data_IF_814314182833
#
_entry.id   IF_814314182833
#
_cell.length_a   1.000
_cell.length_b   1.000
_cell.length_c   1.000
_cell.angle_alpha   90.00
_cell.angle_beta   90.00
_cell.angle_gamma   90.00
#
_symmetry.space_group_name_H-M   'P 1'
#
loop_
_entity.id
_entity.type
_entity.pdbx_description
1 polymer ?
#
# COMPACT_ATOMS: atom_id res chain seq x y z
N UNK A 1 -5.05 -14.22 -15.13
CA UNK A 1 -5.77 -14.09 -16.57
C UNK A 1 -5.81 -15.79 -17.21
N UNK A 2 -4.57 -16.08 -17.44
CA UNK A 2 -4.78 -17.05 -18.24
C UNK A 2 -5.28 -18.63 -17.54
N UNK A 3 -5.88 -19.11 -16.53
CA UNK A 3 -6.56 -20.12 -15.41
C UNK A 3 -7.78 -19.58 -15.81
N UNK A 4 -8.05 -17.95 -15.92
CA UNK A 4 -9.81 -18.00 -15.90
C UNK A 4 -10.11 -17.73 -17.24
N UNK A 5 -9.65 -17.66 -18.51
CA UNK A 5 -10.00 -17.61 -19.73
C UNK A 5 -9.86 -18.84 -20.13
N UNK A 6 -9.04 -19.94 -19.79
CA UNK A 6 -9.29 -21.53 -20.13
C UNK A 6 -10.62 -21.73 -19.09
N UNK A 7 -11.32 -21.37 -18.42
CA UNK A 7 -12.31 -21.88 -17.73
C UNK A 7 -13.70 -20.69 -18.12
N UNK A 8 -13.50 -19.70 -18.98
CA UNK A 8 -14.98 -19.14 -19.76
C UNK A 8 -15.38 -19.88 -21.55
N UNK A 9 -16.61 -19.94 -21.10
CA UNK A 9 -17.15 -20.89 -22.23
C UNK A 9 -17.16 -20.29 -23.89
N UNK A 10 -16.56 -18.87 -23.88
CA UNK A 10 -16.00 -18.40 -24.92
C UNK A 10 -14.73 -17.47 -24.88
N UNK A 11 -13.29 -18.01 -24.89
CA UNK A 11 -12.23 -17.43 -24.46
C UNK A 11 -11.72 -16.22 -25.24
N UNK A 12 -12.03 -16.10 -27.01
CA UNK A 12 -12.49 -14.48 -27.32
C UNK A 12 -12.49 -13.62 -27.29
N UNK A 13 -13.79 -13.78 -26.42
CA UNK A 13 -14.77 -12.83 -26.47
C UNK A 13 -14.14 -11.79 -24.87
N UNK A 14 -12.96 -12.46 -24.21
CA UNK A 14 -12.36 -11.96 -22.80
C UNK A 14 -11.54 -11.11 -23.29
N UNK A 15 -10.53 -10.34 -24.19
CA UNK A 15 -9.42 -9.92 -24.46
C UNK A 15 -9.85 -8.87 -25.74
N UNK A 16 -11.40 -8.82 -26.16
CA UNK A 16 -12.10 -7.90 -27.07
C UNK A 16 -12.20 -6.43 -26.79
N UNK A 17 -12.20 -5.45 -27.99
CA UNK A 17 -12.26 -4.05 -27.22
C UNK A 17 -13.34 -3.65 -26.48
N UNK A 18 -14.51 -4.43 -26.53
CA UNK A 18 -15.52 -4.92 -25.38
C UNK A 18 -15.84 -6.03 -24.82
N UNK A 19 -14.52 -6.79 -24.47
CA UNK A 19 -14.40 -7.59 -23.67
C UNK A 19 -14.85 -7.39 -22.19
N UNK A 20 -14.80 -8.96 -21.67
CA UNK A 20 -15.63 -8.59 -20.49
C UNK A 20 -14.44 -7.87 -19.53
N UNK A 21 -12.97 -8.43 -19.85
CA UNK A 21 -12.06 -7.79 -19.03
C UNK A 21 -12.30 -5.84 -18.93
N UNK A 22 -12.31 -5.74 -20.19
CA UNK A 22 -12.38 -3.89 -20.04
C UNK A 22 -13.84 -3.33 -19.54
N UNK A 23 -14.94 -4.31 -19.41
CA UNK A 23 -16.17 -3.87 -18.84
C UNK A 23 -15.92 -4.17 -17.50
N UNK A 24 -15.28 -5.03 -16.96
CA UNK A 24 -15.01 -5.00 -15.31
C UNK A 24 -14.06 -3.87 -14.87
N UNK A 25 -12.62 -3.95 -15.81
CA UNK A 25 -11.84 -2.69 -15.30
C UNK A 25 -12.65 -1.39 -15.18
N UNK A 26 -13.47 -1.39 -16.50
CA UNK A 26 -14.50 0.77 -16.30
C UNK A 26 -15.20 0.29 -15.16
N UNK A 27 -16.06 -0.77 -14.84
CA UNK A 27 -16.82 -0.79 -13.69
C UNK A 27 -16.01 -0.52 -12.76
N UNK A 28 -14.90 -0.82 -12.30
CA UNK A 28 -14.21 -0.73 -10.46
C UNK A 28 -13.56 0.79 -10.95
N UNK A 29 -13.08 0.78 -11.97
CA UNK A 29 -12.55 1.78 -12.17
C UNK A 29 -13.49 3.60 -11.54
N UNK A 30 -15.01 3.01 -12.09
CA UNK A 30 -15.66 4.28 -12.14
C UNK A 30 -16.26 4.28 -10.52
N UNK A 31 -16.61 2.99 -9.91
CA UNK A 31 -17.03 2.49 -8.35
C UNK A 31 -15.55 3.25 -7.82
N UNK A 32 -14.30 3.46 -8.41
CA UNK A 32 -13.11 3.47 -7.16
C UNK A 32 -13.13 5.40 -6.86
N UNK A 33 -13.67 5.63 -8.49
CA UNK A 33 -13.75 7.24 -8.73
C UNK A 33 -14.66 8.08 -7.75
N UNK A 34 -16.27 7.15 -7.89
CA UNK A 34 -16.92 7.85 -7.27
C UNK A 34 -16.70 7.62 -5.73
N UNK A 35 -16.36 6.58 -5.09
CA UNK A 35 -16.08 6.29 -3.33
C UNK A 35 -14.90 7.16 -2.98
N UNK A 36 -13.83 7.47 -4.04
CA UNK A 36 -12.95 8.66 -3.79
C UNK A 36 -13.48 9.74 -3.80
N UNK A 37 -14.00 10.01 -4.50
CA UNK A 37 -14.50 11.97 -4.61
C UNK A 37 -15.27 11.62 -3.56
N UNK A 38 -16.78 10.81 -3.33
CA UNK A 38 -17.38 11.31 -1.85
C UNK A 38 -16.54 11.33 -0.55
N UNK A 39 -15.60 10.28 -0.85
CA UNK A 39 -14.99 10.71 0.51
C UNK A 39 -14.07 11.61 0.66
N UNK A 40 -13.51 12.44 -0.42
CA UNK A 40 -13.13 14.01 -0.26
C UNK A 40 -13.53 14.82 0.35
N UNK A 41 -15.00 14.38 -0.89
CA UNK A 41 -16.35 15.42 -0.35
C UNK A 41 -16.57 15.71 1.07
N UNK A 42 -16.86 14.34 1.57
CA UNK A 42 -17.32 14.19 3.14
C UNK A 42 -15.89 14.88 4.06
N UNK A 43 -15.24 14.53 4.04
CA UNK A 43 -13.62 15.44 5.03
C UNK A 43 -12.78 16.00 4.26
N UNK A 44 -13.15 16.36 3.35
CA UNK A 44 -12.30 17.75 3.06
C UNK A 44 -10.54 17.53 3.15
N UNK A 45 -10.06 18.41 3.08
CA UNK A 45 -8.28 18.78 3.77
C UNK A 45 -8.41 17.46 5.04
N UNK A 46 -9.41 16.99 5.81
CA UNK A 46 -8.71 16.30 7.57
C UNK A 46 -8.62 14.97 7.04
N UNK A 47 -8.41 14.38 5.76
CA UNK A 47 -8.78 13.16 5.78
C UNK A 47 -7.73 12.11 6.14
N UNK A 48 -7.64 11.30 6.74
CA UNK A 48 -6.67 10.71 7.39
C UNK A 48 -6.08 9.47 6.20
N UNK A 49 -4.65 8.84 6.76
CA UNK A 49 -4.17 7.87 5.68
C UNK A 49 -5.46 6.74 4.95
N UNK A 50 -6.56 6.52 5.89
CA UNK A 50 -7.80 5.53 5.36
C UNK A 50 -8.66 6.49 5.67
N UNK A 51 -10.00 5.89 5.11
CA UNK A 51 -11.16 6.61 4.80
C UNK A 51 -11.52 5.61 6.44
N UNK A 52 -11.14 4.72 6.32
CA UNK A 52 -11.95 4.14 7.62
C UNK A 52 -11.93 4.18 8.79
N UNK A 53 -10.45 5.01 9.22
CA UNK A 53 -10.15 5.41 10.29
C UNK A 53 -10.95 6.83 10.48
N UNK A 54 -11.11 7.48 9.43
CA UNK A 54 -11.75 9.04 9.37
C UNK A 54 -13.57 9.13 9.55
N UNK A 55 -13.91 8.24 9.25
CA UNK A 55 -15.67 7.43 9.94
C UNK A 55 -15.84 7.95 11.45
N UNK A 56 -16.35 8.98 11.55
CA UNK A 56 -17.33 9.66 13.03
C UNK A 56 -17.57 8.46 13.87
N UNK A 57 -17.40 7.94 14.97
CA UNK A 57 -18.22 6.86 15.99
C UNK A 57 -19.44 6.68 16.16
N UNK A 58 -20.15 8.12 16.29
CA UNK A 58 -21.06 8.72 17.00
C UNK A 58 -22.02 8.44 15.89
N UNK A 59 -22.48 8.28 14.63
CA UNK A 59 -23.07 7.73 13.93
C UNK A 59 -23.48 6.13 14.00
N UNK A 60 -24.55 5.86 14.15
CA UNK A 60 -25.16 4.21 13.97
C UNK A 60 -24.88 3.55 12.51
N UNK A 61 -25.09 4.24 11.50
CA UNK A 61 -24.69 4.18 9.97
C UNK A 61 -23.04 4.01 9.88
N UNK A 62 -22.23 4.74 10.35
CA UNK A 62 -20.69 4.36 10.35
C UNK A 62 -20.20 3.92 11.17
N UNK A 63 -21.16 3.07 12.39
CA UNK A 63 -20.64 2.47 13.19
C UNK A 63 -21.22 0.53 12.30
N UNK A 64 -21.85 1.08 11.61
CA UNK A 64 -22.43 -0.58 11.02
C UNK A 64 -21.24 -0.73 9.33
N UNK A 65 -21.00 0.46 9.28
CA UNK A 65 -20.26 0.64 7.61
C UNK A 65 -18.83 -0.07 8.45
N UNK A 66 -18.01 0.44 9.84
CA UNK A 66 -16.64 -0.23 10.45
C UNK A 66 -17.01 -1.95 10.43
N UNK A 67 -18.45 -2.13 11.02
CA UNK A 67 -18.84 -3.39 11.19
C UNK A 67 -18.26 -4.52 10.21
N UNK A 68 -19.07 -3.81 8.58
CA UNK A 68 -19.02 -4.68 7.43
C UNK A 68 -17.47 -4.44 6.99
N UNK A 69 -16.91 -3.29 7.08
CA UNK A 69 -15.17 -2.78 6.49
C UNK A 69 -14.43 -4.38 7.55
N UNK A 70 -14.63 -4.21 8.54
CA UNK A 70 -14.03 -5.04 9.33
C UNK A 70 -13.88 -6.80 9.45
N UNK A 71 -15.40 -6.78 8.93
CA UNK A 71 -15.61 -8.62 8.64
C UNK A 71 -15.23 -9.40 7.14
N UNK A 72 -15.90 -7.99 6.08
CA UNK A 72 -14.43 -8.56 4.85
C UNK A 72 -13.40 -8.30 4.93
N UNK A 73 -12.32 -7.68 5.64
CA UNK A 73 -10.80 -8.15 6.14
C UNK A 73 -10.57 -9.03 6.46
N UNK A 74 -11.56 -9.68 7.24
CA UNK A 74 -11.33 -11.07 8.64
C UNK A 74 -11.84 -12.19 7.48
N UNK A 75 -12.65 -12.05 6.92
CA UNK A 75 -12.82 -12.91 5.66
C UNK A 75 -11.39 -12.95 4.84
N UNK A 76 -11.38 -11.79 4.41
CA UNK A 76 -10.07 -11.82 3.05
C UNK A 76 -8.74 -12.11 3.67
N UNK A 77 -8.75 -11.87 4.51
CA UNK A 77 -7.03 -12.30 5.34
C UNK A 77 -6.71 -13.41 4.99
N UNK A 78 -7.55 -15.16 5.08
CA UNK A 78 -7.43 -16.34 5.47
C UNK A 78 -7.01 -16.50 3.75
N UNK A 79 -7.91 -16.16 2.85
CA UNK A 79 -8.04 -16.59 1.58
C UNK A 79 -6.88 -16.08 0.79
N UNK A 80 -6.80 -14.55 1.00
CA UNK A 80 -5.07 -14.49 0.51
C UNK A 80 -3.98 -14.77 0.78
N UNK A 81 -4.06 -15.13 1.95
CA UNK A 81 -2.62 -15.67 3.15
C UNK A 81 -3.09 -17.18 2.05
N UNK A 82 -4.05 -18.23 2.60
CA UNK A 82 -3.94 -19.63 1.47
C UNK A 82 -3.46 -19.63 0.25
N UNK A 83 -3.70 -18.45 -0.61
CA UNK A 83 -3.29 -18.92 -1.82
C UNK A 83 -1.62 -18.09 -1.92
N UNK A 84 -0.91 -17.39 -0.54
CA UNK A 84 0.64 -17.90 -0.80
C UNK A 84 1.18 -18.59 -0.48
N UNK A 85 0.54 -19.61 0.80
CA UNK A 85 0.90 -20.74 1.42
C UNK A 85 0.80 -21.57 0.03
N UNK A 86 -0.33 -22.11 -0.82
CA UNK A 86 -0.35 -23.10 -1.34
C UNK A 86 0.80 -22.78 -3.03
N UNK A 87 0.88 -21.52 -3.18
CA UNK A 87 2.33 -21.35 -4.35
C UNK A 87 3.43 -21.80 -3.94
N UNK A 88 4.15 -21.29 -2.46
CA UNK A 88 5.13 -21.62 -1.76
C UNK A 88 5.13 -23.30 -1.72
N UNK A 89 4.75 -24.02 -1.04
CA UNK A 89 4.25 -24.65 -0.59
C UNK A 89 4.02 -26.18 -1.30
N UNK A 90 3.24 -25.57 -1.87
CA UNK A 90 2.80 -27.26 -2.73
C UNK A 90 3.42 -26.61 -4.42
N UNK A 91 3.48 -25.71 -4.80
CA UNK A 91 4.09 -25.21 -6.80
C UNK A 91 5.39 -25.77 -6.07
N UNK A 92 6.23 -24.79 -5.16
CA UNK A 92 7.66 -24.56 -5.11
C UNK A 92 8.32 -26.17 -4.25
N UNK A 93 7.85 -25.79 -3.00
CA UNK A 93 8.92 -27.28 -2.00
C UNK A 93 7.95 -28.37 -2.60
N UNK A 94 7.02 -28.67 -2.64
CA UNK A 94 6.42 -30.37 -3.12
C UNK A 94 6.91 -30.96 -4.25
N UNK A 95 6.88 -29.77 -5.48
CA UNK A 95 7.74 -30.40 -6.81
C UNK A 95 9.45 -30.01 -6.56
N UNK A 96 9.90 -29.83 -5.84
CA UNK A 96 11.33 -29.80 -5.70
C UNK A 96 12.32 -30.25 -4.97
N UNK A 97 11.47 -30.63 -3.63
CA UNK A 97 12.02 -31.59 -2.42
C UNK A 97 10.64 -31.99 -2.26
N UNK A 98 11.02 -33.28 -2.40
CA UNK A 98 9.87 -34.67 -1.91
C UNK A 98 10.22 -34.52 -0.66
N UNK A 99 9.29 -33.91 0.35
CA UNK A 99 9.15 -33.93 1.55
C UNK A 99 8.90 -34.69 2.61
N UNK A 100 9.99 -35.86 4.00
CA UNK A 100 9.06 -36.59 4.30
C UNK A 100 7.55 -36.49 4.88
N UNK A 101 7.50 -35.12 5.32
CA UNK A 101 6.17 -34.37 6.26
C UNK A 101 6.06 -33.28 5.63
N UNK A 102 5.05 -33.61 4.72
CA UNK A 102 4.57 -31.92 3.60
C UNK A 102 4.16 -30.76 4.48
N UNK A 103 3.03 -31.87 5.48
CA UNK A 103 1.80 -31.11 6.33
C UNK A 103 3.18 -30.13 7.47
N UNK A 104 3.89 -30.65 7.72
CA UNK A 104 4.74 -29.75 8.88
C UNK A 104 5.26 -28.57 8.33
N UNK A 105 6.03 -28.36 6.99
CA UNK A 105 6.09 -27.60 6.52
C UNK A 105 5.62 -26.42 5.81
N UNK A 106 3.74 -26.97 6.19
CA UNK A 106 2.51 -25.80 5.34
C UNK A 106 2.78 -25.25 6.66
N UNK A 107 2.10 -25.52 8.17
CA UNK A 107 2.37 -25.15 9.30
C UNK A 107 3.08 -24.25 9.70
N UNK A 108 4.24 -24.91 9.50
CA UNK A 108 5.56 -23.84 9.57
C UNK A 108 5.83 -22.82 8.67
N UNK A 109 5.19 -22.85 7.86
CA UNK A 109 5.43 -21.15 6.72
C UNK A 109 3.97 -20.70 7.04
N UNK A 110 2.63 -21.42 7.90
CA UNK A 110 1.86 -20.30 8.21
C UNK A 110 2.28 -19.84 8.96
N UNK A 111 2.49 -20.50 10.07
CA UNK A 111 3.14 -19.83 11.29
C UNK A 111 4.02 -18.30 11.08
N UNK A 112 4.54 -18.91 9.98
CA UNK A 112 5.49 -17.83 9.54
C UNK A 112 4.76 -16.48 8.81
N UNK A 113 4.20 -17.30 7.85
CA UNK A 113 3.89 -15.59 7.77
C UNK A 113 2.99 -14.84 8.64
N UNK A 114 1.80 -15.27 9.46
CA UNK A 114 1.31 -14.53 10.02
C UNK A 114 2.27 -13.89 11.00
N UNK A 115 3.60 -14.39 11.70
CA UNK A 115 4.19 -14.45 12.56
C UNK A 115 4.76 -12.68 11.75
N UNK A 116 5.46 -12.87 10.54
CA UNK A 116 5.61 -11.58 10.05
C UNK A 116 4.59 -10.08 9.99
N UNK A 117 3.34 -10.90 9.27
CA UNK A 117 1.94 -9.98 9.27
C UNK A 117 2.02 -9.45 10.57
N UNK A 118 2.30 -9.96 11.82
CA UNK A 118 2.22 -9.04 13.24
C UNK A 118 2.91 -8.32 13.40
N UNK A 119 4.33 -8.94 12.78
CA UNK A 119 5.95 -7.93 13.36
C UNK A 119 5.23 -6.86 12.34
N UNK A 120 4.94 -6.79 11.24
CA UNK A 120 4.98 -5.43 10.34
C UNK A 120 3.37 -4.48 11.01
N UNK A 121 2.30 -5.57 11.47
CA UNK A 121 1.32 -4.35 12.00
C UNK A 121 2.18 -3.70 13.38
N UNK A 122 3.23 -4.22 14.16
CA UNK A 122 3.43 -3.35 15.39
C UNK A 122 4.51 -2.22 15.10
N UNK A 123 5.33 -2.73 13.50
CA UNK A 123 6.76 -1.77 13.42
C UNK A 123 5.68 -0.28 12.56
N UNK A 124 4.35 -0.73 12.16
CA UNK A 124 4.03 0.32 11.32
C UNK A 124 2.27 0.89 11.22
N UNK A 125 2.19 1.39 12.32
CA UNK A 125 0.83 1.55 13.06
C UNK A 125 0.25 2.60 11.84
N UNK A 126 0.97 3.52 10.93
CA UNK A 126 0.57 4.10 9.75
C UNK A 126 -0.04 3.00 8.81
N UNK A 127 -0.96 2.94 8.00
CA UNK A 127 -1.30 1.90 7.01
C UNK A 127 -0.72 3.03 5.58
N UNK A 128 -0.93 4.26 5.94
CA UNK A 128 -0.83 4.93 4.63
C UNK A 128 0.08 5.03 3.50
N UNK A 129 1.83 5.20 4.35
CA UNK A 129 3.16 4.82 3.71
C UNK A 129 3.31 3.76 3.14
N UNK A 130 3.20 2.95 4.38
CA UNK A 130 3.17 0.94 4.25
C UNK A 130 2.53 0.91 2.63
N UNK A 131 1.04 1.02 2.83
CA UNK A 131 0.43 1.03 1.33
C UNK A 131 0.77 1.35 0.19
N UNK A 132 1.58 2.86 0.49
CA UNK A 132 2.43 3.23 -0.95
C UNK A 132 3.26 2.79 -1.05
N UNK A 133 3.71 2.36 -0.40
CA UNK A 133 5.46 1.87 -0.21
C UNK A 133 5.63 0.30 -1.07
N UNK A 134 4.31 -0.66 -0.35
CA UNK A 134 4.03 -1.90 -1.29
C UNK A 134 3.26 -1.71 -2.26
N UNK A 135 2.68 -0.86 -2.42
CA UNK A 135 1.82 -0.73 -3.73
C UNK A 135 3.04 -0.24 -4.85
N UNK A 136 3.74 0.60 -4.94
CA UNK A 136 4.76 1.17 -5.80
C UNK A 136 5.53 -0.19 -5.53
N UNK A 137 5.82 -1.13 -5.25
CA UNK A 137 6.70 -2.21 -5.13
C UNK A 137 6.20 -3.27 -5.68
N UNK A 138 5.40 -3.69 -5.43
CA UNK A 138 4.80 -4.75 -6.22
C UNK A 138 4.03 -4.81 -7.42
N UNK A 139 3.27 -3.28 -7.89
CA UNK A 139 2.29 -2.75 -8.94
C UNK A 139 3.40 -2.62 -10.02
N UNK A 140 4.72 -1.97 -9.98
CA UNK A 140 5.95 -1.88 -10.52
C UNK A 140 6.49 -3.20 -11.09
N UNK A 141 6.42 -4.36 -10.38
CA UNK A 141 7.41 -5.74 -10.28
C UNK A 141 6.46 -6.09 -10.99
N UNK A 142 4.96 -6.64 -10.87
CA UNK A 142 4.02 -7.32 -10.83
C UNK A 142 3.00 -7.24 -12.65
N UNK A 143 3.15 -5.80 -12.82
CA UNK A 143 2.27 -4.70 -13.67
C UNK A 143 3.27 -4.33 -14.92
N UNK A 144 4.44 -3.90 -14.62
CA UNK A 144 5.77 -3.68 -15.91
C UNK A 144 6.71 -4.16 -16.13
N UNK A 145 7.60 -4.75 -14.88
CA UNK A 145 8.92 -5.42 -15.12
C UNK A 145 8.68 -6.85 -15.16
N UNK A 146 8.01 -7.41 -14.55
CA UNK A 146 7.66 -8.36 -14.62
C UNK A 146 7.87 -9.61 -16.76
N UNK A 147 6.49 -8.29 -17.14
CA UNK A 147 5.70 -8.76 -18.39
C UNK A 147 6.63 -8.72 -19.14
N UNK A 148 7.67 -7.03 -18.91
CA UNK A 148 8.48 -6.50 -19.51
C UNK A 148 9.81 -7.72 -19.69
N UNK A 149 9.75 -7.97 -18.89
CA UNK A 149 11.05 -9.34 -18.74
C UNK A 149 10.67 -10.60 -19.49
N UNK A 150 9.65 -10.86 -19.25
CA UNK A 150 8.97 -12.16 -19.82
C UNK A 150 8.84 -12.34 -21.40
N UNK A 151 8.55 -10.87 -21.83
CA UNK A 151 8.25 -10.84 -23.47
C UNK A 151 9.80 -10.44 -23.73
N UNK A 152 11.10 -9.56 -22.98
CA UNK A 152 12.04 -9.78 -23.50
C UNK A 152 12.83 -11.16 -23.68
N UNK A 153 12.40 -12.21 -22.95
CA UNK A 153 12.94 -13.45 -22.73
C UNK A 153 12.56 -14.12 -23.81
N UNK A 154 10.96 -14.00 -24.57
CA UNK A 154 10.54 -15.00 -25.45
C UNK A 154 11.12 -14.05 -26.62
N UNK A 155 11.02 -13.31 -26.83
CA UNK A 155 11.58 -12.13 -27.94
C UNK A 155 12.82 -12.56 -28.50
N UNK A 156 13.59 -13.09 -27.55
CA UNK A 156 14.76 -13.32 -27.33
C UNK A 156 15.28 -14.66 -28.42
N UNK A 157 14.28 -15.47 -28.55
CA UNK A 157 14.33 -16.62 -29.29
C UNK A 157 13.99 -16.72 -30.64
N UNK A 158 12.90 -15.50 -31.02
CA UNK A 158 12.05 -15.09 -32.05
C UNK A 158 12.79 -14.01 -32.64
N UNK A 159 13.29 -13.94 -34.21
CA UNK A 159 13.43 -12.18 -34.41
C UNK A 159 12.70 -11.35 -33.80
N UNK A 160 13.57 -9.91 -33.68
CA UNK A 160 13.28 -8.91 -33.01
C UNK A 160 12.46 -7.90 -34.06
N UNK A 161 12.10 -8.81 -35.04
CA UNK A 161 11.18 -7.90 -36.51
C UNK A 161 12.47 -6.95 -36.64
N UNK A 162 12.36 -5.91 -38.35
CA UNK A 162 12.86 -5.18 -38.84
C UNK A 162 13.08 -3.99 -38.14
N UNK A 163 14.05 -3.58 -37.50
CA UNK A 163 14.13 -2.65 -37.17
C UNK A 163 14.42 -2.50 -35.60
N UNK A 164 14.22 -3.74 -34.88
CA UNK A 164 14.57 -3.76 -33.39
C UNK A 164 13.28 -2.78 -32.52
N UNK A 165 11.89 -2.47 -32.98
CA UNK A 165 11.18 -1.47 -32.42
C UNK A 165 10.46 -2.48 -31.34
N UNK A 166 10.26 -3.84 -31.42
CA UNK A 166 9.55 -4.37 -30.34
C UNK A 166 10.55 -4.51 -28.95
N UNK A 167 11.80 -4.42 -29.31
CA UNK A 167 12.82 -4.46 -27.97
C UNK A 167 12.65 -3.18 -27.90
N UNK A 168 13.24 -1.63 -28.27
CA UNK A 168 13.21 -0.87 -27.50
C UNK A 168 11.80 -0.32 -26.42
N UNK A 169 10.58 -0.86 -27.57
CA UNK A 169 10.00 -0.82 -26.64
C UNK A 169 9.66 -1.01 -24.94
N UNK A 170 9.97 -2.86 -25.74
CA UNK A 170 9.74 -3.49 -24.10
C UNK A 170 10.74 -3.16 -22.68
N UNK A 171 12.21 -2.67 -23.49
CA UNK A 171 13.42 -1.65 -22.97
C UNK A 171 12.48 -0.38 -21.88
N UNK A 172 11.50 0.57 -22.89
CA UNK A 172 11.56 1.61 -22.35
C UNK A 172 10.90 1.04 -21.04
N UNK A 173 9.56 0.06 -21.11
CA UNK A 173 8.76 0.05 -20.20
C UNK A 173 9.52 -0.17 -19.14
N UNK A 174 10.89 -1.61 -19.07
CA UNK A 174 10.93 -2.09 -17.97
C UNK A 174 11.75 -0.83 -17.70
N UNK A 175 12.23 0.04 -18.08
CA UNK A 175 13.05 1.59 -17.75
C UNK A 175 12.51 2.32 -16.94
N UNK A 176 11.06 2.50 -17.57
CA UNK A 176 9.93 3.49 -17.01
C UNK A 176 9.30 2.65 -15.62
N UNK A 177 9.18 1.21 -15.86
CA UNK A 177 8.71 0.65 -14.72
C UNK A 177 9.92 0.81 -13.13
N UNK A 178 11.56 0.52 -13.75
CA UNK A 178 12.18 0.73 -12.73
C UNK A 178 12.40 2.69 -12.17
N UNK A 179 12.08 3.17 -12.59
CA UNK A 179 11.87 4.80 -12.52
C UNK A 179 10.64 5.33 -11.46
N UNK A 180 9.60 4.04 -11.75
CA UNK A 180 8.28 4.37 -10.85
C UNK A 180 8.27 3.89 -9.56
N UNK A 181 9.35 2.56 -9.74
CA UNK A 181 9.74 1.77 -8.59
C UNK A 181 10.64 2.77 -7.78
N UNK A 182 11.41 3.12 -8.08
CA UNK A 182 12.60 4.17 -7.11
C UNK A 182 12.04 5.61 -6.87
N UNK A 183 11.19 6.08 -7.63
CA UNK A 183 10.35 7.65 -7.38
C UNK A 183 9.55 6.81 -6.19
N UNK A 184 8.50 5.94 -6.32
CA UNK A 184 7.34 5.36 -5.58
C UNK A 184 7.76 4.75 -4.17
N UNK A 185 9.02 4.27 -4.73
CA UNK A 185 9.53 3.82 -3.02
C UNK A 185 10.67 5.08 -2.02
N UNK A 186 10.84 5.91 -3.21
CA UNK A 186 11.62 7.21 -2.53
C UNK A 186 10.92 8.30 -1.99
N UNK A 187 9.38 8.28 -2.24
CA UNK A 187 8.60 9.39 -1.44
C UNK A 187 7.92 8.43 -0.72
N UNK A 188 7.77 6.84 -0.54
CA UNK A 188 7.02 6.45 0.27
C UNK A 188 8.11 6.29 1.76
N UNK A 189 9.41 6.48 1.92
CA UNK A 189 10.47 6.12 2.63
C UNK A 189 10.09 7.35 3.63
N UNK A 190 10.22 8.25 2.54
CA UNK A 190 10.58 10.03 2.85
C UNK A 190 9.23 10.13 4.14
N UNK A 191 7.47 9.83 3.37
CA UNK A 191 6.68 9.96 4.21
C UNK A 191 6.56 9.26 5.32
N UNK A 192 7.52 8.06 5.14
CA UNK A 192 7.78 7.24 6.91
C UNK A 192 8.44 8.15 7.32
N UNK A 193 9.75 8.59 7.09
CA UNK A 193 10.64 8.78 8.03
C UNK A 193 10.13 9.97 9.03
N UNK A 194 9.14 11.26 8.18
CA UNK A 194 8.40 11.92 8.44
C UNK A 194 7.65 12.17 9.63
N UNK A 195 6.80 10.72 9.51
CA UNK A 195 5.70 10.53 10.33
C UNK A 195 6.37 9.41 11.64
N UNK A 196 7.64 8.78 11.73
CA UNK A 196 8.13 8.89 12.55
C UNK A 196 8.69 9.68 13.25
N UNK A 197 9.93 10.38 12.86
CA UNK A 197 10.30 11.43 13.64
C UNK A 197 9.45 12.34 14.00
N UNK A 198 8.22 13.09 13.68
CA UNK A 198 7.53 13.46 14.30
C UNK A 198 6.22 12.67 15.71
N UNK A 199 6.00 11.55 15.60
CA UNK A 199 5.95 10.79 16.48
C UNK A 199 6.88 10.92 17.83
N UNK A 200 7.98 10.48 17.66
CA UNK A 200 9.30 10.59 18.65
C UNK A 200 9.39 12.08 18.72
N UNK A 201 9.09 13.29 18.66
CA UNK A 201 8.97 14.65 19.08
C UNK A 201 7.83 14.59 19.97
N UNK A 202 6.30 14.08 19.82
CA UNK A 202 5.31 14.15 20.37
C UNK A 202 5.64 13.35 21.52
N UNK A 203 6.26 12.22 21.60
CA UNK A 203 6.77 11.13 22.89
C UNK A 203 7.22 12.27 23.47
N UNK A 204 8.57 12.99 23.11
CA UNK A 204 9.32 13.47 23.84
C UNK A 204 8.71 15.31 24.70
N UNK A 205 7.55 15.76 23.75
CA UNK A 205 7.35 16.33 24.19
C UNK A 205 6.43 16.67 25.30
N UNK A 206 5.62 15.41 25.17
CA UNK A 206 4.08 14.59 26.34
C UNK A 206 5.23 14.27 27.55
N UNK A 207 6.55 14.11 27.38
CA UNK A 207 7.62 13.46 28.52
C UNK A 207 8.09 14.51 28.76
N UNK A 208 8.34 15.37 28.49
CA UNK A 208 8.58 16.73 29.19
C UNK A 208 8.12 17.85 29.91
N UNK A 209 6.61 17.83 29.52
CA UNK A 209 5.73 18.52 30.31
C UNK A 209 5.34 17.77 31.41
N UNK A 210 5.61 16.64 32.39
CA UNK A 210 5.53 15.95 33.13
C UNK A 210 6.18 16.51 34.35
N UNK A 211 7.57 16.89 34.07
CA UNK A 211 8.80 17.28 34.66
C UNK A 211 9.29 18.89 34.42
N UNK A 212 8.71 20.23 34.46
CA UNK A 212 9.63 21.10 34.19
C UNK A 212 8.76 21.90 35.20
N UNK A 213 10.08 22.65 36.44
CA UNK A 213 9.95 23.58 37.30
C UNK A 213 10.26 25.06 36.87
N UNK A 214 9.62 26.30 36.78
CA UNK A 214 9.61 27.37 36.49
C UNK A 214 10.95 28.27 35.98
N UNK A 215 12.20 27.67 36.45
CA UNK A 215 13.75 28.40 35.95
C UNK A 215 14.04 27.61 34.67
N UNK A 216 13.84 26.79 34.05
CA UNK A 216 14.34 25.92 32.85
C UNK A 216 13.72 26.13 32.10
N UNK A 217 12.87 26.86 31.32
CA UNK A 217 11.88 27.06 30.27
C UNK A 217 12.89 28.42 30.01
N UNK A 218 13.44 29.41 30.30
CA UNK A 218 13.92 30.62 29.80
C UNK A 218 15.57 30.49 29.23
N UNK A 219 16.23 28.96 29.90
CA UNK A 219 17.12 28.86 29.05
C UNK A 219 17.28 27.79 27.95
N UNK A 220 16.16 27.41 27.89
CA UNK A 220 16.08 26.39 26.73
C UNK A 220 15.63 27.23 25.21
N UNK A 221 14.93 28.42 25.47
CA UNK A 221 14.66 29.32 24.37
C UNK A 221 15.54 30.12 23.68
N UNK A 222 16.58 30.65 24.65
CA UNK A 222 18.02 31.18 23.99
C UNK A 222 18.88 30.01 23.03
N UNK A 223 18.57 28.79 23.48
CA UNK A 223 19.65 27.88 21.94
C UNK A 223 18.85 27.17 20.85
N UNK A 224 17.58 27.34 20.65
CA UNK A 224 16.52 26.73 19.71
C UNK A 224 16.92 27.81 18.47
N UNK A 225 17.88 29.12 18.14
CA UNK A 225 17.52 30.20 17.33
C UNK A 225 18.69 29.68 16.37
N UNK A 226 19.36 28.97 16.02
CA UNK A 226 20.46 28.69 15.25
C UNK A 226 20.18 27.63 14.37
N UNK A 227 20.04 26.63 14.25
CA UNK A 227 19.91 25.62 13.07
C UNK A 227 18.41 25.31 12.46
N UNK A 228 17.76 25.53 11.63
CA UNK A 228 16.92 25.15 10.89
C UNK A 228 16.14 26.42 10.00
N UNK A 229 16.47 25.79 8.19
CA UNK A 229 15.64 26.91 8.03
C UNK A 229 14.24 26.35 7.76
N UNK A 230 13.33 27.06 8.29
CA UNK A 230 12.22 27.19 8.48
C UNK A 230 11.74 26.94 6.84
N UNK A 231 10.85 26.07 6.52
CA UNK A 231 10.21 25.94 5.03
C UNK A 231 8.79 26.45 6.01
N UNK A 232 8.20 27.69 6.17
CA UNK A 232 7.24 28.17 6.34
C UNK A 232 5.59 27.55 5.40
N UNK A 233 4.84 26.47 6.40
CA UNK A 233 3.81 26.65 6.38
C UNK A 233 3.11 26.07 7.38
N UNK A 234 3.22 26.63 8.77
CA UNK A 234 2.57 25.81 9.57
C UNK A 234 1.76 26.98 11.03
N UNK A 235 1.99 28.34 10.17
CA UNK A 235 1.58 29.39 10.66
C UNK A 235 -0.34 29.61 10.88
N UNK A 236 -0.65 28.79 10.50
CA UNK A 236 -2.24 29.23 9.84
C UNK A 236 -3.26 28.25 10.68
N UNK A 237 -2.63 27.26 11.29
CA UNK A 237 -3.44 26.18 12.12
C UNK A 237 -3.63 26.22 13.71
N UNK A 238 -3.45 27.74 14.53
CA UNK A 238 -3.19 28.02 15.62
C UNK A 238 -4.34 28.74 15.81
N UNK A 239 -5.53 28.28 15.43
CA UNK A 239 -7.09 29.02 15.81
C UNK A 239 -8.51 28.36 16.25
N UNK A 240 -8.71 27.87 17.49
CA UNK A 240 -10.18 27.80 17.87
C UNK A 240 -10.34 26.23 17.87
N UNK A 241 -9.85 25.77 18.82
CA UNK A 241 -10.68 24.64 19.95
C UNK A 241 -11.73 24.71 20.43
N UNK A 242 -12.34 25.88 20.51
CA UNK A 242 -13.44 26.23 21.27
C UNK A 242 -14.68 26.34 21.16
N UNK A 243 -15.04 26.39 19.70
CA UNK A 243 -16.42 26.89 19.21
C UNK A 243 -17.49 25.87 18.36
N UNK A 244 -17.07 24.52 18.14
CA UNK A 244 -17.69 23.55 17.65
C UNK A 244 -18.44 22.69 18.60
N UNK A 245 -19.13 23.13 19.73
CA UNK A 245 -20.30 22.61 20.30
C UNK A 245 -21.40 23.60 20.68
N UNK A 246 -21.83 23.73 19.51
CA UNK A 246 -23.59 24.60 19.51
C UNK A 246 -24.34 24.14 18.33
#
# INVERSE_FOLDING_TARGET
MLAIEAKMATPGSYVGWLGVLNRCALFVAVTYILIGFMGYWRYGDYVAASVTLNIPIDEALAQVAKMFIAISVFFSFPLSGYVVVDIVCNQYIAKNHNPKNPHRIEYIFRICFVVVCTANAIAFPNLGPLLALVGAFSISLLNIIFPSCIDMCLLYRSSYGPGRWKLVRDLLMLLLGLVILGYGTYSAVIDMIREYSYRAHEVKAGSSTEIKTPEEINAAQDAATLDYPIVDDVTAAGKSVKDFYL
#
